data_IF_053836912011
#
_entry.id   IF_053836912011
#
_cell.length_a   1.000
_cell.length_b   1.000
_cell.length_c   1.000
_cell.angle_alpha   90.00
_cell.angle_beta   90.00
_cell.angle_gamma   90.00
#
_symmetry.space_group_name_H-M   'P 1'
#
loop_
_entity.id
_entity.type
_entity.pdbx_description
1 polymer ?
#
# COMPACT_ATOMS: atom_id res chain seq x y z
N UNK A 1 16.49 0.39 14.68
CA UNK A 1 15.54 0.70 13.86
C UNK A 1 14.11 0.87 13.97
N UNK A 2 13.52 1.76 13.67
CA UNK A 2 11.95 2.07 14.03
C UNK A 2 11.50 0.92 13.07
N UNK A 3 10.76 -0.27 13.40
CA UNK A 3 9.93 -0.45 12.44
C UNK A 3 8.34 0.30 12.04
N UNK A 4 8.62 0.32 10.95
CA UNK A 4 6.97 0.96 10.64
C UNK A 4 6.13 -0.03 10.71
N UNK A 5 5.30 0.21 12.04
CA UNK A 5 3.97 -0.56 11.71
C UNK A 5 2.59 -0.04 11.53
N UNK A 6 2.81 1.15 10.89
CA UNK A 6 1.77 2.23 10.41
C UNK A 6 1.04 1.31 9.18
N UNK A 7 -0.08 1.69 8.81
CA UNK A 7 -0.77 1.39 7.47
C UNK A 7 -0.04 1.67 6.02
N UNK A 8 0.62 0.58 5.45
CA UNK A 8 1.45 0.66 4.27
C UNK A 8 1.15 0.91 3.29
N UNK A 9 -0.21 0.90 2.99
CA UNK A 9 -0.98 0.99 1.98
C UNK A 9 -1.12 3.28 1.85
N UNK A 10 -1.14 3.04 2.74
CA UNK A 10 -0.87 5.02 3.22
C UNK A 10 0.50 5.45 2.53
N UNK A 11 1.36 4.76 2.20
CA UNK A 11 2.50 5.10 1.95
C UNK A 11 2.29 5.06 0.41
N UNK A 12 1.99 4.17 0.21
CA UNK A 12 1.70 3.53 -1.56
C UNK A 12 0.77 4.62 -2.18
N UNK A 13 0.52 5.28 -1.51
CA UNK A 13 -0.89 6.38 -1.97
C UNK A 13 -0.03 7.82 -1.67
N UNK A 14 0.72 7.75 -0.71
CA UNK A 14 1.49 9.05 -0.94
C UNK A 14 2.38 9.03 -1.91
N UNK A 15 3.17 7.82 -2.46
CA UNK A 15 4.25 7.83 -3.06
C UNK A 15 3.69 8.30 -4.65
N UNK A 16 2.38 7.46 -4.88
CA UNK A 16 1.36 7.73 -5.79
C UNK A 16 2.14 6.24 -6.85
N UNK A 17 2.31 5.58 -6.04
CA UNK A 17 3.05 4.30 -6.91
C UNK A 17 3.16 3.15 -5.58
N UNK A 18 2.76 1.60 -6.36
CA UNK A 18 2.52 0.48 -5.51
C UNK A 18 4.11 0.00 -5.09
N UNK A 19 4.27 0.68 -4.22
CA UNK A 19 5.35 0.15 -3.37
C UNK A 19 5.65 -1.53 -2.95
N UNK A 20 5.00 -2.24 -3.28
CA UNK A 20 4.81 -3.67 -3.18
C UNK A 20 4.80 -4.28 -1.27
N UNK A 21 4.89 -3.28 -0.41
CA UNK A 21 5.26 -3.61 0.77
C UNK A 21 4.26 -4.72 1.74
N UNK A 22 3.52 -5.09 1.07
CA UNK A 22 2.21 -6.41 1.28
C UNK A 22 2.31 -7.56 0.71
N UNK A 23 3.58 -7.74 -0.02
CA UNK A 23 4.22 -8.64 -1.31
C UNK A 23 2.32 -9.38 -1.72
N UNK A 24 2.45 -10.82 -1.79
CA UNK A 24 1.08 -10.99 -2.39
C UNK A 24 -0.14 -10.02 -2.47
N UNK A 25 -0.53 -9.65 -1.30
CA UNK A 25 -1.71 -8.63 -1.33
C UNK A 25 -1.94 -7.45 -2.18
N UNK A 26 -0.58 -6.75 -2.78
CA UNK A 26 -0.82 -6.28 -3.50
C UNK A 26 -0.67 -6.45 -4.92
N UNK A 27 -0.37 -7.46 -5.43
CA UNK A 27 -0.88 -8.33 -7.02
C UNK A 27 -1.84 -8.35 -7.11
N UNK A 28 -3.18 -8.65 -5.77
CA UNK A 28 -4.71 -9.07 -5.72
C UNK A 28 -5.20 -7.71 -6.03
N UNK A 29 -6.41 -8.24 -6.80
CA UNK A 29 -7.65 -6.51 -6.34
C UNK A 29 -7.81 -6.32 -5.26
N UNK A 30 -7.41 -6.76 -3.97
CA UNK A 30 -7.67 -6.23 -2.56
C UNK A 30 -6.65 -5.85 -2.69
N UNK A 31 -5.54 -5.29 -2.98
CA UNK A 31 -4.53 -4.09 -2.94
C UNK A 31 -5.41 -2.96 -3.07
N UNK A 32 -5.06 -2.29 -1.51
CA UNK A 32 -6.15 -0.90 -1.20
C UNK A 32 -5.77 -0.06 -1.86
N UNK A 33 -4.64 -0.06 -2.49
CA UNK A 33 -3.76 1.16 -3.81
C UNK A 33 -5.03 1.01 -5.13
N UNK A 34 -5.07 -0.28 -5.25
CA UNK A 34 -6.20 -0.27 -6.31
C UNK A 34 -7.61 0.09 -6.09
N UNK A 35 -7.92 -0.48 -4.79
CA UNK A 35 -9.69 -0.40 -4.54
C UNK A 35 -10.38 1.16 -4.68
N UNK A 36 -8.77 1.64 -3.67
CA UNK A 36 -9.66 3.39 -3.50
C UNK A 36 -8.89 3.88 -3.87
N UNK A 37 -8.89 4.49 -5.25
CA UNK A 37 -7.81 5.32 -6.26
C UNK A 37 -7.80 6.80 -5.50
N UNK A 38 -8.70 7.12 -4.14
CA UNK A 38 -8.63 8.58 -3.63
C UNK A 38 -8.88 8.25 -2.46
N UNK A 39 -8.81 9.18 -1.34
CA UNK A 39 -8.58 8.95 0.23
C UNK A 39 -7.54 8.96 0.79
#
# INVERSE_FOLDING_TARGET
MAKYNGPVCRLCRREGMKLFLKGTRCYTKKCAFERRATS
#
